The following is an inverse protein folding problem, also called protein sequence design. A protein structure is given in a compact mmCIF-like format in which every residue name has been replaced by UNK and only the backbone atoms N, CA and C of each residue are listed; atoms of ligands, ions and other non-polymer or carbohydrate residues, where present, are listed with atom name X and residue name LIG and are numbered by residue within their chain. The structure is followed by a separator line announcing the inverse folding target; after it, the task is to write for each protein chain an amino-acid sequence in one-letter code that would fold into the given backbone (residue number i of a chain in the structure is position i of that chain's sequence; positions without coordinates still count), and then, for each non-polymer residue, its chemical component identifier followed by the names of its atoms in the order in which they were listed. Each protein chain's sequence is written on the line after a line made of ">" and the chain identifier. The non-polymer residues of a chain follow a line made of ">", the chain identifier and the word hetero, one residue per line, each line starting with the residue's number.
data_IF_875316200363
#
_entry.id   IF_875316200363
#
_cell.length_a   1.000
_cell.length_b   1.000
_cell.length_c   1.000
_cell.angle_alpha   90.00
_cell.angle_beta   90.00
_cell.angle_gamma   90.00
#
_symmetry.space_group_name_H-M   'P 1'
#
loop_
_entity.id
_entity.type
_entity.pdbx_description
1 polymer ?
#
# COMPACT_ATOMS: atom_id res chain seq x y z
N UNK A 1 -9.75 2.16 30.59
CA UNK A 1 -9.32 3.58 29.40
C UNK A 1 -8.60 3.26 29.05
N UNK A 2 -8.22 2.44 28.00
CA UNK A 2 -6.63 2.43 27.34
C UNK A 2 -7.58 2.63 25.88
N UNK A 3 -6.78 3.58 24.95
CA UNK A 3 -6.87 3.62 23.69
C UNK A 3 -6.34 2.49 22.49
N UNK A 4 -6.86 1.81 22.31
CA UNK A 4 -5.77 0.65 21.59
C UNK A 4 -6.18 1.57 19.99
N UNK A 5 -4.56 1.95 19.71
CA UNK A 5 -4.53 1.87 18.37
C UNK A 5 -4.61 0.95 17.42
N UNK A 6 -5.01 1.22 16.44
CA UNK A 6 -5.33 0.32 15.25
C UNK A 6 -4.35 1.08 14.58
N UNK A 7 -3.16 0.02 13.74
CA UNK A 7 -2.70 0.34 12.96
C UNK A 7 -3.44 -0.54 11.76
N UNK A 8 -4.57 0.34 11.05
CA UNK A 8 -4.81 -0.01 9.96
C UNK A 8 -3.88 0.89 8.28
N UNK A 9 -3.39 0.04 7.73
CA UNK A 9 -2.75 0.12 6.69
C UNK A 9 -3.62 1.10 5.75
N UNK A 10 -3.63 2.50 6.00
CA UNK A 10 -4.34 3.55 4.68
C UNK A 10 -4.27 3.83 3.90
N UNK A 11 -4.44 2.84 2.49
CA UNK A 11 -3.96 3.43 1.17
C UNK A 11 -4.31 4.64 1.22
N UNK A 12 -3.41 6.00 0.80
CA UNK A 12 -4.00 6.76 0.92
C UNK A 12 -4.53 7.42 -1.07
N UNK A 13 -5.33 7.32 -1.21
CA UNK A 13 -6.24 7.63 -2.49
C UNK A 13 -6.21 9.37 -2.74
N UNK A 14 -5.45 10.10 -3.50
CA UNK A 14 -5.15 11.25 -3.30
C UNK A 14 -5.82 11.92 -4.75
N UNK A 15 -6.97 12.97 -4.61
CA UNK A 15 -8.23 13.36 -4.68
C UNK A 15 -8.61 14.86 -5.39
N UNK A 16 -9.16 14.98 -6.67
CA UNK A 16 -9.17 16.31 -7.10
C UNK A 16 -10.46 16.02 -8.06
N UNK A 17 -10.99 17.24 -8.88
CA UNK A 17 -12.66 17.47 -8.91
C UNK A 17 -12.51 18.70 -10.17
N UNK A 18 -13.60 18.49 -11.24
CA UNK A 18 -14.45 18.01 -12.39
C UNK A 18 -15.78 17.91 -12.48
N UNK A 19 -16.30 19.45 -12.91
CA UNK A 19 -17.66 19.62 -12.96
C UNK A 19 -18.25 21.12 -13.67
N UNK A 20 -19.05 20.95 -14.81
CA UNK A 20 -19.50 21.94 -16.01
C UNK A 20 -20.50 23.06 -15.76
N UNK A 21 -20.56 23.98 -16.70
CA UNK A 21 -21.61 24.42 -16.88
C UNK A 21 -21.66 25.22 -18.15
N UNK A 22 -22.54 24.99 -18.13
CA UNK A 22 -23.73 25.67 -19.72
C UNK A 22 -23.13 26.95 -20.57
N UNK A 23 -23.00 26.78 -21.96
CA UNK A 23 -23.03 27.94 -23.34
C UNK A 23 -22.91 27.63 -24.55
N UNK A 24 -24.16 26.69 -24.94
CA UNK A 24 -24.94 27.33 -25.88
C UNK A 24 -24.16 28.31 -27.30
N UNK A 25 -24.85 27.25 -28.64
CA UNK A 25 -24.92 28.01 -29.75
C UNK A 25 -24.35 29.35 -30.40
N UNK A 26 -24.07 29.31 -31.68
CA UNK A 26 -23.72 30.09 -32.68
C UNK A 26 -23.12 29.60 -34.11
N UNK A 27 -24.06 29.58 -35.23
CA UNK A 27 -23.56 29.22 -36.44
C UNK A 27 -22.77 30.34 -37.04
N UNK A 28 -21.84 29.98 -37.98
CA UNK A 28 -21.91 31.58 -38.76
C UNK A 28 -20.86 30.73 -39.95
N UNK A 29 -20.52 30.68 -40.73
CA UNK A 29 -20.06 30.60 -42.37
C UNK A 29 -18.66 30.72 -42.69
N UNK A 30 -18.15 29.97 -43.67
CA UNK A 30 -16.89 29.41 -43.96
C UNK A 30 -16.15 30.55 -44.53
N UNK A 31 -14.74 30.94 -44.23
CA UNK A 31 -14.18 31.64 -45.17
C UNK A 31 -12.68 30.30 -45.45
N UNK A 32 -12.09 30.83 -46.37
CA UNK A 32 -10.90 29.92 -46.29
C UNK A 32 -9.53 30.48 -47.18
N UNK A 33 -8.80 30.67 -45.72
CA UNK A 33 -7.46 31.64 -46.29
C UNK A 33 -6.09 30.69 -45.52
N UNK A 34 -5.71 30.18 -46.35
CA UNK A 34 -4.44 29.01 -45.57
C UNK A 34 -3.13 30.25 -44.80
N UNK A 35 -2.98 29.86 -43.57
CA UNK A 35 -2.11 30.81 -42.96
C UNK A 35 -0.92 29.87 -42.96
N UNK A 36 0.27 29.66 -41.90
CA UNK A 36 1.02 28.79 -41.73
C UNK A 36 0.96 27.97 -40.77
N UNK A 37 1.73 27.30 -40.21
CA UNK A 37 1.56 26.09 -38.74
C UNK A 37 2.06 26.87 -37.83
N UNK A 38 0.55 27.97 -37.24
CA UNK A 38 0.84 27.52 -35.63
C UNK A 38 -0.31 26.40 -35.58
N UNK A 39 0.57 25.72 -34.74
CA UNK A 39 -0.15 24.68 -34.30
C UNK A 39 -0.81 25.16 -32.83
N UNK A 40 -2.42 25.36 -32.80
CA UNK A 40 -3.18 25.70 -32.22
C UNK A 40 -3.24 26.01 -30.91
N UNK A 41 -3.07 27.10 -30.27
CA UNK A 41 -3.35 27.30 -28.80
C UNK A 41 -4.82 26.79 -28.34
N UNK A 42 -5.55 26.35 -28.68
CA UNK A 42 -6.71 25.61 -28.63
C UNK A 42 -6.50 24.60 -28.35
N UNK A 43 -5.67 23.96 -28.12
CA UNK A 43 -5.57 22.34 -28.27
C UNK A 43 -5.20 22.11 -27.16
N UNK A 44 -4.67 23.41 -25.89
CA UNK A 44 -4.03 22.78 -24.50
C UNK A 44 -4.99 23.49 -23.53
N UNK A 45 -4.51 22.72 -22.17
CA UNK A 45 -5.68 22.95 -21.19
C UNK A 45 -4.97 24.49 -20.73
N UNK A 46 -5.49 24.96 -20.23
CA UNK A 46 -5.79 26.04 -18.98
C UNK A 46 -5.79 25.95 -17.28
N UNK A 47 -4.91 26.66 -16.92
CA UNK A 47 -4.92 26.27 -15.48
C UNK A 47 -6.36 26.71 -14.54
N UNK A 48 -6.83 28.02 -15.40
CA UNK A 48 -8.50 27.39 -15.00
C UNK A 48 -9.20 26.42 -15.15
N UNK A 49 -8.92 26.08 -16.54
CA UNK A 49 -10.03 24.24 -16.80
C UNK A 49 -9.01 23.03 -15.72
N UNK A 50 -7.77 23.34 -15.28
CA UNK A 50 -7.55 22.22 -14.38
C UNK A 50 -7.84 22.74 -13.09
N UNK A 51 -7.84 23.50 -12.57
CA UNK A 51 -8.52 24.32 -11.50
C UNK A 51 -9.73 23.71 -11.07
N UNK A 52 -10.60 23.93 -11.83
CA UNK A 52 -12.24 23.18 -12.33
C UNK A 52 -11.95 21.90 -12.51
N UNK A 53 -11.18 21.44 -12.62
CA UNK A 53 -10.57 19.78 -13.14
C UNK A 53 -10.11 19.21 -11.30
N UNK A 54 -9.97 20.54 -10.85
CA UNK A 54 -9.86 20.15 -8.85
C UNK A 54 -10.81 20.77 -8.16
N UNK A 55 -11.59 21.52 -8.28
CA UNK A 55 -13.02 22.09 -7.59
C UNK A 55 -14.16 21.28 -7.59
N UNK A 56 -14.77 20.82 -8.10
CA UNK A 56 -16.21 19.98 -8.03
C UNK A 56 -16.18 18.36 -8.06
N UNK A 57 -15.55 17.10 -8.51
CA UNK A 57 -15.32 16.21 -8.69
C UNK A 57 -14.95 15.50 -7.43
N UNK A 58 -14.23 15.75 -6.46
CA UNK A 58 -13.76 14.76 -4.96
C UNK A 58 -15.09 15.20 -4.62
N UNK A 59 -16.09 16.10 -4.69
CA UNK A 59 -17.56 16.10 -4.16
C UNK A 59 -18.75 15.46 -4.98
N UNK A 60 -17.91 14.97 -5.97
CA UNK A 60 -18.58 13.49 -6.69
C UNK A 60 -18.20 12.27 -5.80
N UNK A 61 -16.66 12.12 -5.39
CA UNK A 61 -16.41 11.05 -4.28
C UNK A 61 -17.23 11.28 -2.84
N UNK A 62 -17.38 11.98 -2.45
CA UNK A 62 -18.18 13.43 -1.34
C UNK A 62 -19.65 12.80 -1.76
N UNK A 63 -20.07 12.53 -2.52
CA UNK A 63 -21.60 12.43 -3.30
C UNK A 63 -21.64 11.01 -3.28
N UNK A 64 -20.09 9.72 -3.68
CA UNK A 64 -20.21 8.45 -4.02
C UNK A 64 -20.88 8.58 -5.48
N UNK A 65 -20.89 9.16 -6.39
CA UNK A 65 -21.29 9.30 -7.79
C UNK A 65 -19.60 8.44 -8.58
N UNK A 66 -19.42 7.02 -8.70
CA UNK A 66 -18.77 6.17 -9.24
C UNK A 66 -18.13 6.47 -10.65
N UNK A 67 -19.10 7.19 -11.65
CA UNK A 67 -19.68 7.19 -12.80
C UNK A 67 -18.69 8.75 -13.33
N UNK A 68 -19.14 9.64 -12.49
CA UNK A 68 -18.61 11.00 -12.40
C UNK A 68 -17.27 10.97 -11.86
N UNK A 69 -16.74 10.15 -10.73
CA UNK A 69 -15.17 10.00 -10.52
C UNK A 69 -14.15 9.11 -11.46
N UNK A 70 -15.01 8.30 -12.15
CA UNK A 70 -14.44 7.46 -13.34
C UNK A 70 -14.24 8.31 -14.41
N UNK A 71 -15.16 9.12 -15.09
CA UNK A 71 -15.04 10.39 -15.81
C UNK A 71 -14.09 11.46 -15.62
N UNK A 72 -13.53 11.64 -14.53
CA UNK A 72 -12.13 12.10 -13.88
C UNK A 72 -11.55 12.03 -14.00
N UNK A 73 -10.97 10.41 -14.32
CA UNK A 73 -9.38 10.02 -14.54
C UNK A 73 -9.69 9.71 -15.81
N UNK A 74 -7.92 9.56 -16.27
CA UNK A 74 -7.44 9.20 -17.33
C UNK A 74 -8.13 8.00 -18.14
N UNK A 75 -7.18 7.95 -19.62
CA UNK A 75 -7.77 6.83 -19.85
C UNK A 75 -7.20 5.83 -19.56
N UNK A 76 -5.88 6.34 -19.21
CA UNK A 76 -4.48 5.18 -18.48
C UNK A 76 -5.13 4.75 -17.46
N UNK A 77 -6.11 5.36 -16.24
CA UNK A 77 -6.48 4.84 -15.43
C UNK A 77 -7.63 4.34 -15.10
N UNK A 78 -8.28 4.53 -16.12
CA UNK A 78 -10.10 3.76 -16.59
C UNK A 78 -9.42 2.60 -17.33
N UNK A 79 -8.55 2.56 -17.60
CA UNK A 79 -7.81 0.61 -18.00
C UNK A 79 -8.01 0.02 -17.07
N UNK A 80 -7.07 0.76 -15.73
CA UNK A 80 -6.58 -0.37 -14.37
C UNK A 80 -7.92 -0.32 -13.01
N UNK A 81 -8.62 0.87 -13.24
CA UNK A 81 -9.92 0.95 -12.24
C UNK A 81 -11.05 0.56 -12.47
N UNK A 82 -11.61 -0.41 -11.73
CA UNK A 82 -13.50 -0.52 -12.22
C UNK A 82 -14.12 0.30 -11.38
N UNK A 83 -15.34 0.20 -11.52
CA UNK A 83 -16.28 1.11 -10.87
C UNK A 83 -16.26 0.25 -9.55
N UNK A 84 -16.47 -0.89 -9.43
CA UNK A 84 -16.85 -1.68 -7.81
C UNK A 84 -15.18 -1.69 -7.23
N UNK A 85 -13.74 -1.00 -7.84
CA UNK A 85 -12.59 -0.82 -6.90
C UNK A 85 -12.68 0.82 -6.32
N UNK A 86 -13.29 1.79 -7.40
CA UNK A 86 -14.02 3.13 -7.46
C UNK A 86 -14.77 3.39 -5.94
N UNK A 87 -16.06 2.53 -6.17
CA UNK A 87 -16.86 2.36 -5.39
C UNK A 87 -16.42 2.04 -4.24
N UNK A 88 -15.90 1.30 -3.82
CA UNK A 88 -15.42 1.26 -2.16
C UNK A 88 -14.10 1.76 -1.94
N UNK A 89 -13.36 2.25 -2.72
CA UNK A 89 -12.36 3.55 -2.08
C UNK A 89 -13.05 5.09 -1.38
N UNK A 90 -14.49 5.03 -2.45
CA UNK A 90 -15.01 5.81 -2.16
C UNK A 90 -15.99 6.07 -0.17
N UNK A 91 -16.47 4.55 -0.58
CA UNK A 91 -17.33 4.33 0.43
C UNK A 91 -16.34 4.19 2.06
N UNK A 92 -14.94 3.90 1.34
CA UNK A 92 -13.87 3.51 2.92
C UNK A 92 -13.81 5.68 2.95
N UNK A 93 -13.34 6.20 2.26
CA UNK A 93 -12.70 7.54 2.62
C UNK A 93 -14.70 8.50 3.01
N UNK A 94 -15.59 8.23 2.92
CA UNK A 94 -16.57 9.15 3.44
C UNK A 94 -16.48 8.53 4.90
N UNK A 95 -16.61 6.90 4.93
CA UNK A 95 -16.18 6.20 6.17
C UNK A 95 -14.86 6.43 7.29
N UNK A 96 -13.66 7.27 6.51
CA UNK A 96 -12.16 7.49 7.80
C UNK A 96 -12.48 8.75 7.69
N UNK A 97 -13.10 9.84 6.71
CA UNK A 97 -12.86 11.20 6.70
C UNK A 97 -14.04 12.21 6.70
N UNK A 98 -15.65 11.40 5.94
CA UNK A 98 -16.68 12.23 5.59
C UNK A 98 -15.99 12.99 4.47
N UNK A 99 -17.30 14.12 4.26
CA UNK A 99 -16.85 15.59 3.81
C UNK A 99 -15.66 15.92 3.46
N UNK A 100 -14.69 16.09 2.32
CA UNK A 100 -13.21 16.46 2.61
C UNK A 100 -13.35 17.61 1.96
N UNK A 101 -12.64 19.09 2.07
CA UNK A 101 -12.87 20.39 1.56
C UNK A 101 -11.91 20.70 1.09
N UNK A 102 -11.65 21.02 -0.19
CA UNK A 102 -10.20 21.58 -0.57
C UNK A 102 -9.86 23.18 0.06
N UNK A 103 -8.88 23.60 0.49
CA UNK A 103 -8.81 24.88 1.34
C UNK A 103 -7.74 25.40 0.20
N UNK A 104 -6.55 24.95 -0.10
CA UNK A 104 -5.38 25.71 -0.97
C UNK A 104 -5.43 24.67 -2.17
N UNK A 105 -4.80 25.22 -3.54
CA UNK A 105 -4.11 24.46 -4.55
C UNK A 105 -3.46 24.90 -5.56
N UNK A 106 -2.41 24.57 -5.26
CA UNK A 106 -0.93 24.59 -5.49
C UNK A 106 -0.69 23.72 -7.11
N UNK A 107 -0.24 24.59 -7.88
CA UNK A 107 0.10 24.07 -9.17
C UNK A 107 1.56 24.40 -9.32
N UNK A 108 1.96 22.68 -9.21
CA UNK A 108 3.55 22.29 -8.86
C UNK A 108 3.81 22.79 -10.41
N UNK A 109 3.51 21.96 -11.36
CA UNK A 109 4.09 21.91 -12.66
C UNK A 109 2.92 22.16 -13.66
N UNK A 110 3.09 22.75 -14.80
CA UNK A 110 2.23 23.01 -15.96
C UNK A 110 2.89 23.17 -17.17
N UNK A 111 2.52 23.01 -18.36
CA UNK A 111 2.46 23.25 -19.73
C UNK A 111 1.79 23.00 -20.98
N UNK A 112 0.39 23.10 -20.06
CA UNK A 112 -0.73 22.89 -20.96
C UNK A 112 -0.95 21.53 -21.48
N UNK A 113 -0.50 20.42 -21.03
CA UNK A 113 -0.94 19.19 -21.69
C UNK A 113 -0.87 18.29 -20.39
N UNK A 114 0.31 18.30 -19.85
CA UNK A 114 0.64 17.81 -18.28
C UNK A 114 0.60 18.78 -17.07
N UNK A 115 0.57 18.46 -16.24
CA UNK A 115 0.06 19.54 -14.66
C UNK A 115 0.68 18.21 -13.13
N UNK A 116 0.95 19.09 -12.29
CA UNK A 116 1.46 18.40 -10.95
C UNK A 116 0.43 19.55 -10.18
N UNK A 117 -0.57 18.72 -9.32
CA UNK A 117 -1.52 19.91 -8.20
C UNK A 117 -1.04 19.34 -6.87
N UNK A 118 -1.03 20.20 -5.79
CA UNK A 118 -1.30 20.10 -4.40
C UNK A 118 -2.27 20.56 -3.36
N UNK A 119 -3.63 20.14 -3.39
CA UNK A 119 -4.34 20.32 -2.64
C UNK A 119 -4.13 20.00 -1.20
N UNK A 120 -4.59 21.08 -0.47
CA UNK A 120 -4.65 20.70 1.29
C UNK A 120 -6.05 20.79 1.14
N UNK A 121 -6.14 19.92 2.42
CA UNK A 121 -7.68 19.72 3.00
C UNK A 121 -7.35 20.11 4.34
N UNK A 122 -6.66 20.06 4.86
CA UNK A 122 -6.64 20.72 6.53
C UNK A 122 -6.74 19.37 7.43
N UNK A 123 -7.27 18.20 6.94
CA UNK A 123 -6.62 16.57 7.47
C UNK A 123 -5.51 16.22 7.57
N UNK A 124 -4.78 16.20 8.74
CA UNK A 124 -3.19 15.82 8.79
C UNK A 124 -3.18 14.44 7.91
N UNK A 125 -3.63 13.42 8.56
CA UNK A 125 -3.40 12.51 7.23
C UNK A 125 -3.74 12.15 6.15
N UNK A 126 -4.79 13.42 5.53
CA UNK A 126 -4.41 13.39 3.72
C UNK A 126 -3.00 14.51 3.61
N UNK A 127 -3.01 15.54 4.32
CA UNK A 127 -2.19 16.66 3.73
C UNK A 127 -0.85 16.24 3.84
N UNK A 128 -0.52 15.37 4.86
CA UNK A 128 1.56 14.47 5.03
C UNK A 128 1.13 13.47 3.89
N UNK A 129 0.00 13.28 3.52
CA UNK A 129 0.38 12.03 2.23
C UNK A 129 0.60 12.92 1.48
N UNK A 130 0.78 13.66 0.93
CA UNK A 130 0.51 14.81 -0.05
C UNK A 130 1.91 15.17 -0.73
N UNK A 131 2.67 15.62 0.85
CA UNK A 131 4.05 16.75 0.78
C UNK A 131 4.56 16.50 -0.32
N UNK A 132 5.45 15.42 -1.37
CA UNK A 132 6.02 15.46 -2.17
C UNK A 132 6.41 15.48 -3.99
N UNK A 133 5.06 15.10 -3.80
CA UNK A 133 5.21 14.77 -5.63
C UNK A 133 3.88 15.51 -5.73
N UNK A 134 2.79 15.46 -5.23
CA UNK A 134 1.75 16.25 -5.85
C UNK A 134 0.99 15.09 -6.79
N UNK A 135 -0.32 15.67 -7.02
CA UNK A 135 -1.23 14.81 -8.14
C UNK A 135 -1.17 14.67 -9.39
N UNK A 136 -0.88 13.63 -10.08
CA UNK A 136 -0.47 14.16 -11.57
C UNK A 136 -1.68 13.96 -12.49
N UNK A 137 -1.92 14.89 -13.31
CA UNK A 137 -2.91 15.57 -14.42
C UNK A 137 -2.21 15.68 -15.77
N UNK A 138 -3.38 15.23 -16.46
CA UNK A 138 -3.32 15.35 -18.21
C UNK A 138 -4.44 16.00 -18.84
N UNK A 139 -4.39 16.82 -19.75
CA UNK A 139 -5.38 17.01 -20.64
C UNK A 139 -5.26 16.10 -22.34
N UNK A 140 -6.87 15.86 -21.97
CA UNK A 140 -7.22 14.35 -23.02
C UNK A 140 -8.76 15.01 -23.40
N UNK A 141 -8.89 14.86 -24.52
CA UNK A 141 -10.08 14.94 -25.54
C UNK A 141 -10.90 16.13 -25.42
N UNK A 142 -10.09 17.09 -24.29
CA UNK A 142 -10.67 18.61 -24.14
C UNK A 142 -11.00 18.46 -23.24
N UNK A 143 -10.61 18.23 -21.96
CA UNK A 143 -10.68 18.21 -20.52
C UNK A 143 -9.03 17.83 -19.93
N UNK A 144 -9.27 18.15 -18.44
CA UNK A 144 -8.20 17.74 -17.53
C UNK A 144 -8.37 16.87 -16.78
N UNK A 145 -7.62 15.74 -16.78
CA UNK A 145 -8.19 14.68 -15.95
C UNK A 145 -6.99 13.96 -15.51
N UNK A 146 -7.30 13.35 -14.23
CA UNK A 146 -6.35 12.69 -12.91
C UNK A 146 -5.88 11.44 -14.24
N UNK A 147 -4.48 11.54 -14.16
CA UNK A 147 -3.33 10.73 -14.25
C UNK A 147 -2.61 10.08 -13.01
N UNK A 148 -3.54 10.08 -11.97
CA UNK A 148 -3.18 9.65 -10.65
C UNK A 148 -3.26 8.36 -9.89
N UNK A 149 -3.77 6.99 -10.91
CA UNK A 149 -4.27 6.17 -10.49
C UNK A 149 -2.99 5.19 -9.69
N UNK A 150 -2.64 4.43 -8.77
CA UNK A 150 -1.50 3.93 -8.07
C UNK A 150 -1.23 3.16 -9.48
N UNK A 151 0.47 3.52 -9.84
CA UNK A 151 1.24 2.34 -10.59
C UNK A 151 1.38 1.35 -9.24
N UNK A 152 0.94 1.30 -8.29
CA UNK A 152 1.92 0.30 -7.27
C UNK A 152 1.05 -0.89 -6.60
N UNK A 153 0.06 -1.76 -7.47
CA UNK A 153 -0.56 -2.65 -7.87
C UNK A 153 -0.16 -3.91 -8.58
N UNK A 154 0.78 -3.18 -9.55
CA UNK A 154 1.72 -4.09 -10.75
C UNK A 154 2.75 -3.36 -11.10
N UNK A 155 3.78 -2.86 -10.42
CA UNK A 155 5.30 -2.54 -10.97
C UNK A 155 5.54 -1.67 -11.82
N UNK A 156 6.29 -0.66 -10.83
CA UNK A 156 7.36 0.16 -11.15
C UNK A 156 7.26 0.82 -12.48
N UNK A 157 7.54 2.21 -12.28
CA UNK A 157 7.51 2.98 -14.08
C UNK A 157 8.75 2.84 -14.56
N UNK A 158 8.47 2.59 -16.19
CA UNK A 158 9.41 1.50 -17.23
C UNK A 158 9.39 3.42 -17.68
N UNK A 159 10.40 4.00 -17.44
CA UNK A 159 10.90 4.57 -17.99
C UNK A 159 12.73 5.48 -18.78
N UNK A 160 13.36 3.92 -18.49
CA UNK A 160 14.57 3.25 -18.98
C UNK A 160 14.64 2.81 -20.53
N UNK A 161 15.85 2.82 -21.39
CA UNK A 161 15.87 2.81 -22.79
C UNK A 161 15.89 1.66 -23.12
N UNK A 162 15.33 1.22 -23.97
CA UNK A 162 14.71 -0.42 -24.33
C UNK A 162 15.67 -0.98 -24.93
N UNK A 163 17.18 -1.63 -23.84
CA UNK A 163 18.18 -2.42 -24.07
C UNK A 163 17.87 -3.80 -23.51
N UNK A 164 17.17 -4.97 -24.37
CA UNK A 164 17.61 -6.00 -24.12
C UNK A 164 17.76 -7.04 -22.60
N UNK A 165 16.51 -7.31 -22.14
CA UNK A 165 16.37 -8.60 -20.85
C UNK A 165 15.22 -9.25 -20.30
N UNK A 166 14.30 -9.33 -20.72
CA UNK A 166 13.14 -9.53 -19.92
C UNK A 166 13.74 -10.85 -19.16
N UNK A 167 14.36 -10.79 -17.72
CA UNK A 167 14.88 -11.89 -16.79
C UNK A 167 13.04 -11.84 -15.92
N UNK A 168 12.28 -12.41 -16.42
CA UNK A 168 11.29 -12.72 -15.36
C UNK A 168 11.60 -13.14 -14.04
N UNK A 169 11.33 -11.87 -13.02
CA UNK A 169 11.54 -12.11 -11.54
C UNK A 169 11.38 -13.53 -10.68
N UNK A 170 11.89 -14.40 -10.58
CA UNK A 170 11.76 -16.09 -9.93
C UNK A 170 11.72 -15.58 -8.84
N UNK A 171 11.05 -15.71 -8.08
CA UNK A 171 10.08 -15.35 -6.72
C UNK A 171 11.40 -16.51 -5.73
N UNK A 172 11.86 -16.19 -5.22
CA UNK A 172 12.12 -16.92 -4.11
C UNK A 172 11.44 -18.30 -3.86
N UNK A 173 12.30 -19.60 -3.48
CA UNK A 173 11.61 -20.36 -2.85
C UNK A 173 11.43 -20.61 -1.52
N UNK A 174 9.90 -20.92 -1.04
CA UNK A 174 9.86 -20.92 0.01
C UNK A 174 10.29 -21.53 0.67
N UNK A 175 11.50 -21.51 1.87
CA UNK A 175 12.21 -22.14 2.88
C UNK A 175 11.31 -23.50 3.89
N UNK A 176 11.82 -24.06 4.01
CA UNK A 176 11.33 -25.25 5.47
C UNK A 176 11.61 -24.73 6.55
N UNK A 177 10.55 -25.20 7.22
CA UNK A 177 10.88 -24.67 8.97
C UNK A 177 11.89 -25.43 9.16
N UNK A 178 12.97 -24.98 9.51
CA UNK A 178 14.62 -25.49 10.46
C UNK A 178 15.50 -25.33 9.55
N UNK A 179 15.18 -24.42 8.29
CA UNK A 179 16.12 -23.98 7.23
C UNK A 179 16.43 -22.27 7.87
N UNK A 180 18.01 -21.98 6.79
CA UNK A 180 18.08 -20.75 7.66
C UNK A 180 17.94 -19.76 6.45
N UNK A 181 17.47 -18.43 6.41
CA UNK A 181 18.19 -17.24 5.27
C UNK A 181 19.33 -16.78 6.40
N UNK A 182 19.95 -15.95 5.23
CA UNK A 182 21.07 -15.50 5.37
C UNK A 182 21.36 -14.28 4.86
N UNK A 183 21.82 -12.88 5.22
CA UNK A 183 21.81 -11.48 4.91
C UNK A 183 23.70 -11.49 4.73
N UNK A 184 24.37 -11.15 3.49
CA UNK A 184 25.45 -10.64 3.59
C UNK A 184 26.35 -9.79 4.07
N UNK A 185 25.39 -9.26 5.24
CA UNK A 185 25.87 -8.29 6.10
C UNK A 185 26.09 -9.37 7.51
N UNK A 186 26.36 -10.67 7.38
CA UNK A 186 26.59 -12.04 8.70
C UNK A 186 25.49 -11.94 9.45
N UNK A 187 24.46 -11.74 9.21
CA UNK A 187 23.40 -11.27 9.88
C UNK A 187 22.30 -13.13 9.32
N UNK A 188 21.82 -13.94 9.67
CA UNK A 188 20.84 -15.29 10.04
C UNK A 188 19.73 -14.80 10.47
N UNK A 189 18.40 -16.02 10.14
CA UNK A 189 17.33 -16.06 10.92
C UNK A 189 16.66 -17.43 10.73
N UNK A 190 16.43 -18.15 11.89
CA UNK A 190 15.85 -19.59 11.28
C UNK A 190 14.37 -19.62 11.74
N UNK A 191 13.45 -19.58 11.23
CA UNK A 191 11.96 -20.43 11.61
C UNK A 191 12.57 -21.50 12.18
N UNK A 192 12.68 -22.06 13.47
CA UNK A 192 12.92 -23.22 14.21
C UNK A 192 12.01 -23.83 14.37
N UNK A 193 10.60 -23.69 14.92
CA UNK A 193 10.02 -25.04 14.86
C UNK A 193 8.13 -24.04 14.84
N UNK A 194 7.36 -24.91 14.99
CA UNK A 194 5.86 -24.39 15.00
C UNK A 194 5.71 -25.38 15.96
N UNK A 195 5.49 -25.19 17.14
CA UNK A 195 5.02 -25.47 18.54
C UNK A 195 3.98 -25.51 19.09
N UNK A 196 2.33 -26.43 18.59
CA UNK A 196 1.50 -26.13 19.61
C UNK A 196 1.29 -26.05 20.69
N UNK A 197 0.47 -25.25 21.51
CA UNK A 197 0.91 -24.99 22.40
C UNK A 197 -0.62 -25.41 23.61
N UNK A 198 -0.49 -26.57 24.93
CA UNK A 198 -1.73 -27.33 24.98
C UNK A 198 -2.49 -26.46 25.60
N UNK A 199 -3.89 -26.65 25.14
CA UNK A 199 -4.88 -25.80 25.69
C UNK A 199 -4.85 -25.94 27.84
N UNK A 200 -4.14 -26.46 28.39
CA UNK A 200 -4.43 -26.82 29.51
C UNK A 200 -3.29 -26.45 29.99
N UNK A 201 -2.11 -25.71 29.46
CA UNK A 201 -1.46 -24.91 29.49
C UNK A 201 -0.89 -23.87 30.22
N UNK A 202 -2.21 -23.37 29.47
CA UNK A 202 -2.91 -21.63 29.53
C UNK A 202 -3.34 -21.25 30.77
N UNK A 203 -2.14 -19.80 31.30
CA UNK A 203 -2.47 -19.36 32.27
C UNK A 203 -4.10 -18.56 32.53
N UNK A 204 -4.43 -18.12 33.73
CA UNK A 204 -5.54 -17.34 33.95
C UNK A 204 -6.08 -16.28 33.08
N UNK A 205 -4.81 -15.64 32.79
CA UNK A 205 -5.11 -14.43 32.02
C UNK A 205 -4.41 -14.66 30.81
N UNK A 206 -4.42 -15.43 29.51
CA UNK A 206 -4.36 -16.23 28.81
C UNK A 206 -5.11 -15.89 27.69
N UNK A 207 -4.92 -15.65 26.47
CA UNK A 207 -6.13 -15.41 25.78
C UNK A 207 -6.27 -16.11 24.43
N UNK A 208 -7.01 -16.66 23.92
CA UNK A 208 -6.97 -17.88 22.77
C UNK A 208 -8.71 -17.53 21.86
N UNK A 209 -9.11 -17.51 20.65
CA UNK A 209 -10.00 -17.25 20.19
C UNK A 209 -10.87 -18.30 20.26
N UNK A 210 -11.71 -18.82 20.50
CA UNK A 210 -12.83 -19.64 20.88
C UNK A 210 -12.53 -20.75 19.33
N UNK A 211 -12.08 -21.87 19.92
CA UNK A 211 -12.25 -22.76 18.19
C UNK A 211 -10.24 -22.55 18.02
N UNK A 212 -10.06 -21.70 18.04
CA UNK A 212 -8.51 -22.00 17.17
C UNK A 212 -7.69 -22.68 18.12
N UNK A 213 -6.77 -23.60 17.38
CA UNK A 213 -5.48 -24.01 18.19
C UNK A 213 -4.26 -22.42 18.32
N UNK A 214 -3.54 -23.20 19.45
CA UNK A 214 -2.59 -21.96 19.48
C UNK A 214 -1.67 -22.70 19.44
N UNK A 215 -0.32 -21.95 19.16
CA UNK A 215 0.86 -22.24 18.94
C UNK A 215 2.12 -21.13 19.04
N UNK A 216 2.95 -21.57 18.68
CA UNK A 216 4.46 -20.49 19.21
C UNK A 216 5.38 -20.92 17.52
N UNK A 217 5.56 -20.08 17.05
CA UNK A 217 6.60 -19.49 16.12
C UNK A 217 8.18 -19.80 17.21
N UNK A 218 8.75 -20.48 16.65
CA UNK A 218 10.21 -20.12 16.97
C UNK A 218 10.97 -19.72 16.62
N UNK A 219 12.00 -18.46 16.52
CA UNK A 219 12.87 -18.03 15.71
C UNK A 219 14.06 -18.07 16.81
N UNK A 220 15.08 -18.51 16.01
CA UNK A 220 16.67 -18.15 15.82
C UNK A 220 17.45 -16.93 15.29
N UNK A 221 17.92 -16.58 15.62
CA UNK A 221 18.87 -14.59 15.35
C UNK A 221 20.17 -15.10 15.47
N UNK A 222 20.75 -15.10 14.58
CA UNK A 222 22.77 -15.41 14.73
C UNK A 222 22.90 -14.18 14.62
N UNK A 223 23.68 -12.98 15.08
CA UNK A 223 24.25 -12.11 14.40
C UNK A 223 26.33 -12.21 14.03
N UNK A 224 26.76 -13.08 13.26
CA UNK A 224 27.88 -13.18 12.84
C UNK A 224 28.63 -11.70 12.56
N UNK A 225 27.73 -11.25 12.17
CA UNK A 225 28.43 -9.80 11.70
C UNK A 225 29.08 -8.80 12.43
N UNK A 226 29.86 -7.59 11.92
CA UNK A 226 31.12 -6.93 13.01
C UNK A 226 30.41 -5.37 13.63
N UNK A 227 28.88 -5.35 13.16
CA UNK A 227 28.28 -4.70 14.36
C UNK A 227 27.08 -5.38 15.30
N UNK A 228 26.37 -4.23 16.51
CA UNK A 228 25.76 -4.98 17.43
C UNK A 228 24.20 -4.74 16.51
N UNK A 229 23.30 -5.88 16.27
CA UNK A 229 22.05 -5.97 15.12
C UNK A 229 20.94 -5.30 16.55
N UNK A 230 20.05 -5.05 16.16
CA UNK A 230 19.05 -3.90 16.65
C UNK A 230 17.50 -5.00 16.58
N UNK A 231 17.26 -5.48 17.49
CA UNK A 231 16.38 -6.67 17.47
C UNK A 231 14.72 -5.97 17.01
N UNK A 232 15.03 -4.58 17.14
CA UNK A 232 13.39 -4.09 16.32
C UNK A 232 13.50 -3.60 15.20
N UNK A 233 14.62 -4.18 14.39
CA UNK A 233 14.81 -4.28 13.12
C UNK A 233 13.72 -5.30 12.58
N UNK A 234 13.67 -6.65 13.47
CA UNK A 234 12.60 -7.34 12.64
C UNK A 234 11.21 -7.41 13.15
N UNK A 235 10.12 -7.82 12.03
CA UNK A 235 8.91 -8.45 12.21
C UNK A 235 8.40 -9.56 11.82
N UNK A 236 7.88 -9.95 12.56
CA UNK A 236 7.09 -11.48 12.01
C UNK A 236 5.69 -11.58 11.38
N UNK A 237 5.26 -12.11 10.71
CA UNK A 237 4.31 -12.13 10.03
C UNK A 237 3.89 -13.49 9.59
N UNK A 238 2.73 -14.13 10.07
CA UNK A 238 2.07 -15.15 9.79
C UNK A 238 0.74 -15.10 9.02
N UNK A 239 0.92 -14.82 7.69
CA UNK A 239 -0.16 -14.77 6.90
C UNK A 239 -1.68 -15.67 7.13
N UNK A 240 -1.49 -17.20 7.57
CA UNK A 240 -2.41 -17.61 7.02
C UNK A 240 -2.22 -18.82 7.53
N UNK A 241 -2.93 -20.39 7.11
CA UNK A 241 -2.78 -21.35 6.39
C UNK A 241 -2.46 -21.51 4.96
N UNK A 242 -2.00 -22.14 4.19
CA UNK A 242 -1.93 -22.33 3.18
C UNK A 242 -2.86 -22.44 2.26
N UNK A 243 -4.46 -22.81 3.05
CA UNK A 243 -5.73 -23.23 2.39
C UNK A 243 -6.64 -21.69 3.10
N UNK A 244 -6.02 -20.34 3.15
CA UNK A 244 -6.35 -19.52 3.64
C UNK A 244 -6.46 -19.49 4.88
N UNK A 245 -7.28 -18.53 5.87
CA UNK A 245 -7.59 -17.97 7.14
C UNK A 245 -7.22 -17.15 7.54
N UNK A 246 -7.56 -16.28 8.42
CA UNK A 246 -6.48 -15.74 9.12
C UNK A 246 -5.77 -15.68 10.77
N UNK A 247 -4.78 -15.62 11.12
CA UNK A 247 -3.97 -15.89 12.80
C UNK A 247 -4.42 -14.75 13.71
N UNK A 248 -5.11 -15.35 14.81
CA UNK A 248 -4.82 -14.11 15.75
C UNK A 248 -3.96 -14.16 16.70
N UNK A 249 -2.99 -13.32 16.80
CA UNK A 249 -1.91 -13.20 18.08
C UNK A 249 -2.60 -13.41 19.47
N UNK A 250 -1.48 -14.29 19.98
CA UNK A 250 -2.19 -14.76 21.36
C UNK A 250 -1.03 -14.38 22.66
N UNK A 251 -2.51 -13.48 23.42
CA UNK A 251 -1.65 -13.17 24.29
C UNK A 251 -1.22 -14.02 25.78
N UNK A 252 0.07 -14.46 26.27
CA UNK A 252 0.77 -14.88 27.27
C UNK A 252 1.23 -14.13 28.25
N UNK A 253 1.10 -14.55 29.66
CA UNK A 253 1.55 -13.79 30.56
C UNK A 253 3.01 -13.30 30.68
N UNK A 254 3.61 -15.10 30.25
CA UNK A 254 5.38 -14.50 30.21
C UNK A 254 5.55 -14.58 28.67
N UNK A 255 4.98 -14.02 27.71
CA UNK A 255 5.64 -13.34 26.62
C UNK A 255 6.68 -12.58 26.64
N UNK A 256 7.82 -12.81 25.91
CA UNK A 256 9.06 -11.44 25.82
C UNK A 256 8.70 -11.27 25.03
N UNK A 257 9.64 -9.79 24.72
CA UNK A 257 9.41 -8.95 23.52
C UNK A 257 10.40 -9.00 22.87
N UNK A 258 10.90 -9.30 21.48
CA UNK A 258 12.07 -9.01 20.61
C UNK A 258 12.67 -7.35 20.41
N UNK A 259 13.20 -7.34 21.62
CA UNK A 259 13.73 -5.96 22.05
C UNK A 259 14.79 -5.86 22.27
N UNK A 260 16.35 -4.67 22.10
CA UNK A 260 17.15 -4.52 22.60
C UNK A 260 18.57 -4.83 21.34
N UNK A 261 19.61 -5.61 22.12
CA UNK A 261 20.39 -5.86 20.98
C UNK A 261 21.51 -6.53 20.62
N UNK A 262 21.47 -7.39 19.93
CA UNK A 262 22.38 -8.85 19.64
C UNK A 262 23.66 -8.47 19.33
N UNK A 263 24.57 -8.67 20.16
CA UNK A 263 26.11 -8.53 19.98
C UNK A 263 26.40 -8.97 18.62
N UNK A 264 27.82 -9.09 18.38
CA UNK A 264 28.69 -9.77 17.24
C UNK A 264 29.35 -11.45 17.85
N UNK A 265 29.15 -11.84 17.35
CA UNK A 265 29.22 -13.47 18.12
C UNK A 265 28.18 -14.67 18.63
N UNK A 266 27.00 -13.58 18.93
CA UNK A 266 25.67 -14.00 19.85
C UNK A 266 24.87 -14.42 18.95
N UNK A 267 24.17 -14.94 19.25
CA UNK A 267 22.44 -15.89 19.14
C UNK A 267 21.57 -15.29 19.97
N UNK A 268 20.37 -15.66 19.33
CA UNK A 268 18.85 -14.64 20.12
C UNK A 268 18.17 -16.02 20.11
N UNK A 269 17.96 -16.99 20.74
CA UNK A 269 15.92 -17.62 20.75
C UNK A 269 15.14 -16.37 21.43
N UNK A 270 13.68 -16.86 20.02
CA UNK A 270 13.19 -15.33 20.40
C UNK A 270 11.34 -16.52 20.41
N UNK A 271 10.01 -16.33 20.75
CA UNK A 271 8.94 -16.92 20.19
C UNK A 271 8.36 -15.98 20.86
N UNK A 272 7.87 -15.81 19.33
CA UNK A 272 5.74 -15.25 19.04
C UNK A 272 4.77 -15.94 19.22
N UNK A 273 3.75 -16.08 19.55
CA UNK A 273 2.58 -16.86 19.68
C UNK A 273 1.05 -16.54 19.28
N UNK A 274 0.75 -17.14 18.94
CA UNK A 274 -0.95 -17.09 17.43
C UNK A 274 -1.49 -18.65 17.60
N UNK A 275 -2.78 -18.00 17.03
CA UNK A 275 -3.96 -19.08 16.94
C UNK A 275 -4.94 -19.24 15.67
N UNK A 276 -4.86 -20.17 15.51
CA UNK A 276 -5.81 -20.37 14.03
C UNK A 276 -6.48 -21.21 14.10
N UNK A 277 -7.77 -21.24 13.57
CA UNK A 277 -8.93 -22.92 13.18
C UNK A 277 -8.08 -23.70 12.57
N UNK A 278 -7.21 -24.96 12.74
CA UNK A 278 -6.28 -25.41 12.00
C UNK A 278 -7.79 -26.57 11.42
N UNK A 279 -9.09 -27.21 12.17
CA UNK A 279 -9.53 -27.84 11.85
C UNK A 279 -10.32 -27.48 10.53
N UNK A 280 -10.56 -26.33 10.39
CA UNK A 280 -11.18 -25.75 8.83
C UNK A 280 -9.84 -25.28 7.98
N UNK A 281 -8.73 -24.74 8.08
CA UNK A 281 -7.68 -23.99 7.21
C UNK A 281 -7.00 -25.33 7.20
N UNK A 282 -6.75 -26.42 7.82
CA UNK A 282 -5.35 -26.74 7.82
C UNK A 282 -4.38 -26.31 9.14
N UNK A 283 -3.15 -27.03 8.99
CA UNK A 283 -1.83 -26.57 9.99
C UNK A 283 -0.92 -26.32 9.16
N UNK A 284 -0.63 -26.28 8.13
CA UNK A 284 0.21 -25.96 7.74
C UNK A 284 0.23 -24.25 6.73
N UNK A 285 0.95 -23.67 7.77
CA UNK A 285 1.76 -22.16 8.06
C UNK A 285 2.28 -21.31 7.03
N UNK A 286 1.92 -20.25 6.32
CA UNK A 286 3.10 -19.32 5.86
C UNK A 286 3.87 -18.55 7.21
N UNK A 287 5.01 -18.00 6.98
CA UNK A 287 5.71 -17.61 7.85
C UNK A 287 6.66 -16.44 6.99
N UNK A 288 6.21 -14.84 7.26
CA UNK A 288 7.41 -13.76 6.67
C UNK A 288 8.37 -13.36 7.68
N UNK A 289 9.83 -13.80 7.41
CA UNK A 289 10.54 -12.53 8.52
C UNK A 289 10.84 -11.16 7.90
N UNK A 290 10.25 -10.23 8.33
CA UNK A 290 10.81 -9.03 7.66
C UNK A 290 12.05 -8.38 8.57
N UNK A 291 12.64 -7.54 7.81
CA UNK A 291 13.82 -7.05 8.55
C UNK A 291 14.12 -5.76 7.78
N UNK A 292 13.92 -4.45 8.94
CA UNK A 292 13.90 -3.17 8.25
C UNK A 292 14.87 -2.43 8.73
N UNK A 293 15.97 -2.25 7.05
CA UNK A 293 16.34 -1.67 7.46
C UNK A 293 17.16 -0.18 6.48
N UNK A 294 17.93 0.75 6.35
CA UNK A 294 17.65 1.69 5.57
C UNK A 294 17.52 1.32 4.13
N UNK A 295 18.39 0.37 3.79
CA UNK A 295 18.24 -0.30 2.67
C UNK A 295 17.44 -1.26 2.52
N UNK A 296 16.02 -0.72 1.73
CA UNK A 296 14.75 -1.63 2.19
C UNK A 296 14.35 -2.68 1.18
N UNK A 297 15.23 -3.84 1.39
CA UNK A 297 14.87 -4.99 0.34
C UNK A 297 13.25 -5.47 0.90
N UNK A 298 12.31 -5.03 -0.26
CA UNK A 298 10.69 -5.36 0.00
C UNK A 298 10.27 -7.11 0.13
N UNK A 299 11.15 -7.85 -0.17
CA UNK A 299 10.72 -9.28 -0.17
C UNK A 299 11.35 -9.98 0.98
N UNK A 300 10.69 -10.22 1.84
CA UNK A 300 10.99 -10.89 2.82
C UNK A 300 11.42 -12.45 2.57
N UNK A 301 12.36 -12.93 3.22
CA UNK A 301 12.22 -14.42 3.13
C UNK A 301 11.21 -15.21 3.97
N UNK A 302 10.61 -16.10 3.19
CA UNK A 302 9.05 -16.90 3.66
C UNK A 302 9.38 -18.01 3.98
N UNK A 303 8.94 -18.55 5.06
CA UNK A 303 9.10 -20.24 5.35
C UNK A 303 7.84 -20.98 5.36
N UNK A 304 7.30 -22.53 4.81
CA UNK A 304 6.33 -23.04 4.57
C UNK A 304 6.71 -24.10 5.84
N UNK A 305 5.67 -24.61 6.53
CA UNK A 305 5.19 -25.77 7.63
C UNK A 305 4.19 -25.74 8.80
N UNK A 306 4.18 -27.30 8.85
CA UNK A 306 3.20 -27.79 9.98
C UNK A 306 3.18 -27.45 11.52
N UNK A 307 2.23 -26.76 12.25
CA UNK A 307 2.01 -27.22 13.51
C UNK A 307 2.47 -28.46 13.63
N UNK A 308 3.20 -28.73 14.90
CA UNK A 308 3.74 -29.72 15.50
C UNK A 308 2.74 -30.23 16.73
#
# INVERSE_FOLDING_TARGET
>A
MRTHKLSVAATALILALVGTACGSDSDSDADAGGGGGETSEAERGSEEALRRAVEDNLAAMNAGDTDAFLAGQSARCREVTTASEAGQAMELIDTLYGDISLRELDILEFDGVNARVLGTTGIEALDDAGEQDGARWVWEEGEWRSDDCEEGATGQAADEDPAEGDTSATVPPDLAVGESHAWDDGVSVTVAALTGIPLDSLGEFDTVTEGHTPFSVELEIVNEGDQPLDLSEFGLVVEGATNGGSVDSVYLEDAEFLEGRLAPGETMDFRDAYSIDTARNGSELVIEVWRYHDDMDFEPPTWSGSVS
#
